data_IF_930444415495
#
_entry.id   IF_930444415495
#
_cell.length_a   1.000
_cell.length_b   1.000
_cell.length_c   1.000
_cell.angle_alpha   90.00
_cell.angle_beta   90.00
_cell.angle_gamma   90.00
#
_symmetry.space_group_name_H-M   'P 1'
#
loop_
_entity.id
_entity.type
_entity.pdbx_description
1 polymer ?
#
# COMPACT_ATOMS: atom_id res chain seq x y z
N UNK A 1 3.50 4.64 14.19
CA UNK A 1 2.95 3.13 13.95
C UNK A 1 4.19 2.04 13.88
N UNK A 2 4.40 0.90 14.40
CA UNK A 2 5.07 -0.50 14.39
C UNK A 2 4.25 -1.65 14.15
N UNK A 3 5.14 -2.14 13.53
CA UNK A 3 4.91 -3.70 13.21
C UNK A 3 6.04 -4.50 13.37
N UNK A 4 5.64 -6.17 13.50
CA UNK A 4 6.83 -6.82 14.07
C UNK A 4 7.82 -7.55 13.10
N UNK A 5 7.34 -7.28 11.87
CA UNK A 5 8.07 -7.44 10.72
C UNK A 5 7.86 -5.97 9.56
N UNK A 6 8.97 -5.66 8.91
CA UNK A 6 9.26 -4.53 7.61
C UNK A 6 9.77 -5.22 6.84
N UNK A 7 9.05 -5.17 5.83
CA UNK A 7 9.76 -5.68 4.42
C UNK A 7 9.78 -4.86 3.62
N UNK A 8 10.85 -4.59 2.90
CA UNK A 8 10.83 -3.83 1.48
C UNK A 8 11.11 -4.29 0.19
N UNK A 9 10.08 -4.23 -0.92
CA UNK A 9 10.21 -4.46 -2.00
C UNK A 9 9.87 -3.61 -3.49
N UNK A 10 10.85 -4.05 -4.73
CA UNK A 10 10.50 -3.15 -5.97
C UNK A 10 9.52 -3.32 -6.46
N UNK A 11 8.90 -2.57 -7.86
CA UNK A 11 7.94 -2.79 -8.38
C UNK A 11 6.95 -4.20 -8.69
N UNK A 12 6.32 -4.80 -8.07
CA UNK A 12 5.29 -5.50 -8.64
C UNK A 12 4.77 -5.56 -9.68
N UNK A 13 4.65 -4.63 -10.50
CA UNK A 13 3.27 -4.24 -11.72
C UNK A 13 2.42 -5.49 -11.75
N UNK A 14 1.56 -5.51 -10.86
CA UNK A 14 0.14 -6.12 -10.35
C UNK A 14 0.36 -7.62 -10.33
N UNK A 15 1.69 -8.42 -9.97
CA UNK A 15 1.76 -9.37 -10.24
C UNK A 15 1.93 -9.80 -8.69
N UNK A 16 0.79 -10.52 -7.90
CA UNK A 16 0.78 -11.09 -6.29
C UNK A 16 0.48 -12.57 -6.42
N UNK A 17 0.66 -13.61 -6.93
CA UNK A 17 0.42 -14.72 -7.41
C UNK A 17 1.68 -15.40 -6.13
N UNK A 18 2.98 -14.49 -6.27
CA UNK A 18 4.21 -15.35 -5.56
C UNK A 18 3.86 -14.20 -4.14
N UNK A 19 3.27 -13.41 -3.51
CA UNK A 19 3.49 -12.80 -2.82
C UNK A 19 2.50 -13.65 -1.45
N UNK A 20 1.08 -14.71 -2.48
CA UNK A 20 0.75 -15.27 -1.02
C UNK A 20 1.38 -16.52 -0.60
N UNK A 21 2.54 -17.25 -1.61
CA UNK A 21 3.19 -18.23 -1.47
C UNK A 21 4.24 -17.97 -0.33
N UNK A 22 5.05 -16.73 -0.75
CA UNK A 22 5.66 -16.41 0.60
C UNK A 22 5.21 -16.20 1.95
N UNK A 23 3.89 -15.52 1.79
CA UNK A 23 3.30 -14.39 3.01
C UNK A 23 3.57 -15.96 3.67
N UNK A 24 2.96 -17.35 3.19
CA UNK A 24 2.62 -18.87 4.55
C UNK A 24 4.20 -18.81 3.91
N UNK A 25 5.26 -19.18 3.44
CA UNK A 25 6.20 -19.54 3.86
C UNK A 25 7.16 -18.56 5.30
N UNK A 26 6.69 -17.46 4.85
CA UNK A 26 7.19 -16.69 6.21
C UNK A 26 6.29 -16.38 7.57
N UNK A 27 5.53 -17.11 7.70
CA UNK A 27 4.27 -16.89 8.28
C UNK A 27 4.19 -15.35 8.88
N UNK A 28 3.61 -14.85 7.91
CA UNK A 28 3.23 -13.49 8.32
C UNK A 28 1.55 -13.41 8.73
N UNK A 29 1.02 -12.20 9.03
CA UNK A 29 0.30 -12.14 9.99
C UNK A 29 -0.05 -10.72 9.60
N UNK A 30 -1.48 -10.18 9.30
CA UNK A 30 -1.82 -9.11 8.54
C UNK A 30 -2.01 -8.43 9.76
N UNK A 31 -2.15 -8.18 10.75
CA UNK A 31 -2.56 -7.17 11.78
C UNK A 31 -0.55 -6.42 12.32
N UNK A 32 0.29 -7.43 12.01
CA UNK A 32 1.43 -7.00 12.78
C UNK A 32 2.76 -6.74 11.78
N UNK A 33 2.48 -7.38 10.31
CA UNK A 33 3.19 -7.12 9.49
C UNK A 33 3.39 -7.01 8.38
N UNK A 34 3.76 -5.66 8.22
CA UNK A 34 4.20 -4.62 6.89
C UNK A 34 5.05 -5.03 5.46
N UNK A 35 4.61 -5.14 4.39
CA UNK A 35 5.25 -5.14 3.36
C UNK A 35 5.35 -3.51 2.38
N UNK A 36 6.50 -3.01 2.30
CA UNK A 36 6.18 -1.65 1.93
C UNK A 36 6.96 -2.03 -0.12
N UNK A 37 6.07 -1.88 -0.96
CA UNK A 37 6.63 -1.90 -1.83
C UNK A 37 6.61 -0.70 -3.24
N UNK A 38 7.53 -0.38 -3.60
CA UNK A 38 8.61 1.06 -3.57
C UNK A 38 8.35 1.38 -5.48
N UNK A 39 6.91 1.83 -5.27
CA UNK A 39 6.52 2.35 -7.11
C UNK A 39 6.01 0.87 -7.72
N UNK A 40 4.89 1.16 -8.81
CA UNK A 40 4.67 0.25 -9.46
C UNK A 40 3.89 -0.88 -9.26
N UNK A 41 3.50 -0.78 -7.78
CA UNK A 41 2.27 -2.29 -7.12
C UNK A 41 1.38 -2.76 -8.56
N UNK A 42 1.09 -1.80 -8.86
CA UNK A 42 -0.08 -2.29 -10.27
C UNK A 42 -1.61 -2.42 -9.69
N UNK A 43 -1.55 -1.73 -8.40
CA UNK A 43 -2.92 -2.02 -8.02
C UNK A 43 -3.89 -0.93 -8.08
N UNK A 44 -3.34 0.10 -8.99
CA UNK A 44 -4.13 1.23 -9.19
C UNK A 44 -3.67 1.66 -11.16
N UNK A 45 -3.46 0.79 -11.31
CA UNK A 45 -3.09 1.00 -13.04
C UNK A 45 -4.47 0.59 -13.96
N UNK A 46 -5.29 -0.13 -13.87
CA UNK A 46 -6.75 -0.48 -14.60
C UNK A 46 -7.87 0.54 -14.42
N UNK A 47 -8.06 1.11 -13.14
CA UNK A 47 -9.03 1.94 -13.21
C UNK A 47 -10.25 1.30 -12.09
N UNK A 48 -10.61 2.27 -11.51
CA UNK A 48 -11.51 1.82 -10.14
C UNK A 48 -12.33 1.06 -10.94
N UNK A 49 -13.22 0.05 -10.34
CA UNK A 49 -14.37 -0.83 -10.64
C UNK A 49 -14.16 -1.22 -11.47
N UNK A 50 -12.86 -1.48 -12.31
CA UNK A 50 -12.50 -2.30 -13.62
C UNK A 50 -12.19 -3.55 -13.09
N UNK A 51 -12.68 -4.79 -13.76
CA UNK A 51 -12.65 -6.25 -13.22
C UNK A 51 -11.14 -6.57 -12.34
N UNK A 52 -10.36 -6.20 -13.51
CA UNK A 52 -8.55 -6.81 -13.09
C UNK A 52 -8.23 -5.77 -12.22
N UNK A 53 -8.63 -4.75 -11.83
CA UNK A 53 -8.17 -4.13 -10.69
C UNK A 53 -8.48 -4.43 -9.21
N UNK A 54 -10.52 -4.56 -9.62
CA UNK A 54 -11.05 -5.24 -8.36
C UNK A 54 -10.43 -6.79 -8.06
N UNK A 55 -10.42 -7.82 -8.70
CA UNK A 55 -9.87 -9.16 -8.60
C UNK A 55 -8.37 -9.11 -7.90
N UNK A 56 -7.50 -8.08 -8.13
CA UNK A 56 -6.13 -8.33 -8.01
C UNK A 56 -6.07 -7.83 -6.83
N UNK A 57 -6.95 -6.80 -6.33
CA UNK A 57 -7.13 -6.13 -4.86
C UNK A 57 -7.60 -7.31 -4.22
N UNK A 58 -9.12 -7.57 -4.52
CA UNK A 58 -9.57 -8.96 -3.44
C UNK A 58 -8.33 -10.28 -3.09
N UNK A 59 -7.67 -10.89 -4.23
CA UNK A 59 -7.12 -11.49 -4.18
C UNK A 59 -6.15 -11.19 -2.70
N UNK A 60 -5.39 -10.33 -3.23
CA UNK A 60 -4.15 -9.63 -2.48
C UNK A 60 -4.58 -9.29 -0.52
N UNK A 61 -6.23 -8.89 -0.19
CA UNK A 61 -6.69 -8.91 0.70
C UNK A 61 -7.42 -9.74 1.18
N UNK A 62 -7.61 -11.06 0.94
CA UNK A 62 -8.14 -12.33 1.29
C UNK A 62 -7.09 -13.55 1.34
N UNK A 63 -6.24 -13.40 0.48
CA UNK A 63 -5.53 -14.15 0.05
C UNK A 63 -3.99 -13.91 0.61
N UNK A 64 -3.08 -13.00 0.78
CA UNK A 64 -1.86 -12.90 1.41
C UNK A 64 -2.00 -12.00 2.67
N UNK A 65 -1.68 -12.69 3.77
CA UNK A 65 -1.86 -12.25 5.27
C UNK A 65 -1.06 -11.16 5.62
N UNK A 66 -0.95 -10.08 5.28
CA UNK A 66 -0.06 -9.37 5.49
C UNK A 66 -0.37 -7.43 5.14
N UNK A 67 -0.45 -6.53 5.84
CA UNK A 67 -0.49 -5.15 5.27
C UNK A 67 0.52 -4.28 4.27
N UNK A 68 -0.31 -3.88 3.00
CA UNK A 68 1.00 -3.48 2.18
C UNK A 68 0.79 -1.72 2.29
N UNK A 69 2.11 -1.59 2.19
CA UNK A 69 2.37 0.00 1.91
C UNK A 69 2.73 0.47 0.73
N UNK A 70 2.01 0.97 -0.60
CA UNK A 70 2.31 1.48 -1.90
C UNK A 70 2.52 2.27 -1.70
N UNK A 71 4.23 2.80 -2.50
CA UNK A 71 4.46 3.92 -2.80
C UNK A 71 4.05 4.24 -4.14
N UNK A 72 3.69 5.48 -4.78
CA UNK A 72 3.02 5.48 -5.77
C UNK A 72 4.18 5.66 -7.21
N UNK A 73 3.65 4.86 -8.11
CA UNK A 73 4.80 4.40 -9.34
C UNK A 73 4.61 5.56 -10.20
N UNK A 74 4.99 5.52 -11.15
CA UNK A 74 4.77 6.53 -12.60
C UNK A 74 3.52 6.11 -13.54
N UNK A 75 3.53 4.80 -13.11
CA UNK A 75 2.38 4.38 -14.05
C UNK A 75 1.07 4.02 -13.23
N UNK A 76 0.77 4.41 -12.30
CA UNK A 76 -0.24 4.28 -11.12
C UNK A 76 -1.05 5.55 -11.27
N UNK A 77 -2.28 5.44 -10.79
CA UNK A 77 -2.99 6.76 -10.52
C UNK A 77 -2.68 7.25 -9.31
N UNK A 78 -3.56 8.31 -9.28
CA UNK A 78 -3.26 8.90 -7.41
C UNK A 78 -4.36 8.60 -6.87
N UNK A 79 -4.30 8.03 -5.59
CA UNK A 79 -5.49 7.56 -5.06
C UNK A 79 -5.94 8.24 -4.48
N UNK A 80 -5.66 9.86 -4.11
CA UNK A 80 -6.98 10.56 -3.98
C UNK A 80 -8.10 10.50 -5.03
N UNK A 81 -7.71 10.40 -6.14
CA UNK A 81 -9.14 10.27 -7.55
C UNK A 81 -9.92 9.34 -7.10
N UNK A 82 -9.99 8.47 -6.67
CA UNK A 82 -10.55 7.55 -6.59
C UNK A 82 -12.07 7.64 -5.44
N UNK A 83 -12.80 7.60 -5.86
CA UNK A 83 -14.34 7.49 -5.06
C UNK A 83 -14.17 6.96 -3.96
N UNK A 84 -14.76 7.28 -2.55
CA UNK A 84 -15.18 6.58 -1.65
C UNK A 84 -13.22 6.23 -0.87
N UNK A 85 -12.65 6.92 -1.32
CA UNK A 85 -11.38 6.82 -1.21
C UNK A 85 -10.88 7.61 0.49
N UNK A 86 -10.46 7.12 1.47
CA UNK A 86 -10.07 7.33 2.98
C UNK A 86 -8.68 7.83 2.91
N UNK A 87 -8.39 8.52 3.84
CA UNK A 87 -6.95 9.21 4.22
C UNK A 87 -7.26 9.20 5.55
N UNK A 88 -5.93 8.24 6.46
CA UNK A 88 -5.43 7.92 7.85
C UNK A 88 -4.42 9.40 7.65
N UNK A 89 -4.62 10.05 8.90
CA UNK A 89 -3.37 11.34 9.14
C UNK A 89 -2.81 10.62 10.27
N UNK A 90 -0.88 10.51 9.97
CA UNK A 90 -0.32 10.04 10.83
C UNK A 90 0.08 11.13 11.65
N UNK A 91 -0.02 11.99 10.82
CA UNK A 91 1.07 12.96 11.40
C UNK A 91 0.83 14.51 11.09
N UNK A 92 0.56 15.73 11.75
CA UNK A 92 0.24 16.62 11.14
C UNK A 92 1.12 17.77 10.72
N UNK A 93 1.05 17.83 9.70
CA UNK A 93 1.88 18.97 8.45
C UNK A 93 0.90 19.73 7.84
N UNK A 94 1.31 21.23 8.04
CA UNK A 94 0.52 22.16 7.91
C UNK A 94 0.72 22.61 6.48
N UNK A 95 1.87 21.81 5.65
CA UNK A 95 2.25 22.01 4.11
C UNK A 95 1.94 20.20 3.37
N UNK A 96 1.99 19.94 4.11
CA UNK A 96 1.48 18.15 3.58
C UNK A 96 1.13 16.97 4.26
N UNK A 97 -0.69 16.88 4.42
CA UNK A 97 -0.84 16.18 5.02
C UNK A 97 -0.35 14.44 5.15
N UNK A 98 0.29 14.00 6.10
CA UNK A 98 1.38 12.60 6.08
C UNK A 98 0.81 11.70 6.82
N UNK A 99 0.45 10.56 5.68
CA UNK A 99 -0.64 9.51 6.35
C UNK A 99 -0.54 8.54 4.94
N UNK A 100 -1.93 7.63 4.83
CA UNK A 100 -2.19 7.11 3.79
C UNK A 100 -3.67 7.03 3.02
N UNK A 101 -3.68 6.80 2.16
CA UNK A 101 -5.50 6.07 1.40
C UNK A 101 -5.53 4.96 1.82
N UNK A 102 -6.71 4.22 1.47
CA UNK A 102 -7.01 3.01 1.76
C UNK A 102 -8.32 3.36 1.09
N UNK A 103 -9.30 2.03 0.63
CA UNK A 103 -10.47 1.61 0.02
C UNK A 103 -10.86 1.11 0.98
N UNK A 104 -12.36 1.64 1.16
CA UNK A 104 -13.23 1.00 2.49
C UNK A 104 -13.18 -0.73 2.36
N UNK A 105 -13.20 -1.01 1.08
CA UNK A 105 -13.53 -2.81 0.53
C UNK A 105 -12.00 -3.75 0.47
N UNK A 106 -10.55 -2.81 1.19
CA UNK A 106 -9.55 -3.05 1.12
C UNK A 106 -8.72 -2.60 1.88
N UNK A 107 -8.84 -2.34 3.20
CA UNK A 107 -8.17 -2.11 4.06
C UNK A 107 -7.14 -1.89 4.65
N UNK A 108 -6.45 -3.59 4.04
CA UNK A 108 -5.15 -3.43 4.56
C UNK A 108 -4.41 -3.23 3.28
N UNK A 109 -4.38 -2.53 2.18
CA UNK A 109 -3.94 -2.01 1.49
C UNK A 109 -4.02 -0.67 1.57
N UNK A 110 -2.65 -0.07 1.91
CA UNK A 110 -2.49 1.71 1.95
C UNK A 110 -1.69 1.89 0.76
N UNK A 111 -1.74 3.08 0.77
CA UNK A 111 -1.19 4.10 -0.46
C UNK A 111 -0.82 4.85 0.17
N UNK A 112 0.51 5.27 0.53
CA UNK A 112 1.39 6.56 0.83
C UNK A 112 1.35 7.60 0.11
N UNK A 113 0.52 8.70 1.20
CA UNK A 113 0.45 10.45 0.34
C UNK A 113 1.52 10.70 -0.09
N UNK A 114 1.75 11.10 -1.56
CA UNK A 114 3.31 12.09 -1.94
C UNK A 114 3.55 12.65 -0.73
N UNK A 115 5.00 12.86 -1.15
CA UNK A 115 5.53 13.78 0.02
C UNK A 115 5.35 13.50 1.97
N UNK A 116 4.73 12.64 1.88
CA UNK A 116 4.48 12.57 3.69
C UNK A 116 5.49 11.60 3.83
N UNK A 117 5.49 12.35 5.03
CA UNK A 117 6.33 11.95 6.40
C UNK A 117 6.22 11.55 7.50
N UNK A 118 6.39 9.60 7.71
CA UNK A 118 5.80 9.52 9.11
C UNK A 118 6.78 8.27 9.83
N UNK A 119 6.74 7.94 10.99
CA UNK A 119 7.56 7.14 11.88
C UNK A 119 6.84 5.69 11.68
N UNK A 120 7.93 4.89 10.96
CA UNK A 120 7.73 3.03 10.89
C UNK A 120 8.66 2.65 11.81
N UNK A 121 8.36 2.08 13.19
CA UNK A 121 9.33 1.27 13.88
C UNK A 121 10.37 2.28 14.46
N UNK A 122 9.74 3.47 14.73
CA UNK A 122 10.91 4.27 15.09
C UNK A 122 11.75 5.33 14.19
N UNK A 123 11.91 4.93 12.98
CA UNK A 123 12.35 5.46 11.75
C UNK A 123 11.43 6.28 10.82
N UNK A 124 12.05 7.60 10.58
CA UNK A 124 11.76 8.48 10.05
C UNK A 124 11.36 7.91 8.62
N UNK A 125 10.27 8.16 7.66
CA UNK A 125 10.44 7.47 6.29
C UNK A 125 9.81 8.82 5.84
N UNK A 126 10.35 8.98 4.37
CA UNK A 126 9.98 9.81 3.62
C UNK A 126 9.25 9.26 2.54
N UNK A 127 8.44 9.46 2.03
CA UNK A 127 7.40 9.08 0.41
C UNK A 127 7.27 9.82 -0.63
N UNK A 128 7.92 9.40 -1.47
CA UNK A 128 8.14 10.04 -2.38
C UNK A 128 7.23 9.37 -3.87
N UNK A 129 6.21 9.62 -4.54
CA UNK A 129 5.96 8.81 -5.34
C UNK A 129 6.76 9.05 -6.81
N UNK A 130 6.35 8.19 -7.45
CA UNK A 130 7.01 8.29 -9.27
C UNK A 130 6.76 9.07 -9.98
N UNK A 131 7.41 9.74 -10.86
CA UNK A 131 7.50 10.91 -11.28
C UNK A 131 7.10 10.69 -12.87
#
# INVERSE_FOLDING_TARGET
>A
MYFNKVWITGDTHGNFEWLKTWCESHGTNKNTDLLIILGDAGLMYYGQGKWREENMKKFVQEECPITLLCVRGNHEARPANYKNIQFVTLEDDPIVPSGYYYEPDYPDIWYAADGSTFNINNKRCLFIGGA
#
